data_IF_086414097049
#
_entry.id   IF_086414097049
#
_cell.length_a   1.000
_cell.length_b   1.000
_cell.length_c   1.000
_cell.angle_alpha   90.00
_cell.angle_beta   90.00
_cell.angle_gamma   90.00
#
_symmetry.space_group_name_H-M   'P 1'
#
loop_
_entity.id
_entity.type
_entity.pdbx_description
1 polymer ?
#
# COMPACT_ATOMS: atom_id res chain seq x y z
N UNK A 1 -7.07 -1.43 -16.86
CA UNK A 1 -5.70 -1.38 -16.42
C UNK A 1 -4.69 -1.60 -18.12
N UNK A 2 -3.77 -0.58 -17.95
CA UNK A 2 -3.07 -0.79 -19.33
C UNK A 2 -1.91 -1.52 -18.88
N UNK A 3 -0.96 -1.36 -20.45
CA UNK A 3 0.27 -2.44 -19.88
C UNK A 3 0.88 -1.57 -19.37
N UNK A 4 1.32 -0.55 -19.92
CA UNK A 4 2.39 0.80 -19.76
C UNK A 4 2.17 0.70 -17.65
N UNK A 5 0.64 0.35 -17.47
CA UNK A 5 0.79 0.45 -15.65
C UNK A 5 1.23 -0.28 -15.08
N UNK A 6 1.06 -1.60 -16.19
CA UNK A 6 1.70 -2.82 -15.06
C UNK A 6 3.53 -2.98 -15.38
N UNK A 7 3.96 -2.33 -16.66
CA UNK A 7 5.42 -2.16 -17.00
C UNK A 7 6.09 -1.37 -15.90
N UNK A 8 5.39 -0.27 -15.47
CA UNK A 8 5.87 0.68 -14.51
C UNK A 8 5.88 -0.08 -13.37
N UNK A 9 4.70 -0.65 -12.68
CA UNK A 9 4.79 -1.04 -11.53
C UNK A 9 5.66 -2.36 -11.33
N UNK A 10 5.89 -3.14 -12.20
CA UNK A 10 6.59 -4.22 -12.07
C UNK A 10 8.47 -3.79 -12.29
N UNK A 11 8.76 -2.24 -12.88
CA UNK A 11 9.78 -1.67 -13.11
C UNK A 11 11.08 -2.05 -11.35
N UNK A 12 12.31 -2.73 -11.74
CA UNK A 12 13.12 -3.11 -10.56
C UNK A 12 12.77 -1.92 -9.49
N UNK A 13 13.01 -0.60 -9.92
CA UNK A 13 12.90 0.58 -9.57
C UNK A 13 12.18 1.77 -8.80
N UNK A 14 10.92 1.11 -9.02
CA UNK A 14 9.40 0.82 -8.44
C UNK A 14 9.50 0.46 -7.42
N UNK A 15 9.08 0.80 -6.02
CA UNK A 15 9.36 0.58 -5.17
C UNK A 15 8.04 -0.23 -4.57
N UNK A 16 6.51 0.14 -5.56
CA UNK A 16 5.43 -0.64 -5.27
C UNK A 16 5.36 -1.75 -5.00
N UNK A 17 5.24 -2.82 -6.59
CA UNK A 17 5.93 -3.90 -5.90
C UNK A 17 6.63 -4.94 -5.06
N UNK A 18 7.38 -4.13 -4.73
CA UNK A 18 8.70 -4.52 -3.36
C UNK A 18 7.57 -4.53 -2.28
N UNK A 19 7.12 -3.54 -1.82
CA UNK A 19 6.20 -3.58 -0.94
C UNK A 19 4.97 -4.16 -0.42
N UNK A 20 4.43 -4.27 -1.57
CA UNK A 20 3.32 -5.28 -1.30
C UNK A 20 3.92 -7.05 -1.48
N UNK A 21 5.30 -6.96 -2.09
CA UNK A 21 5.58 -8.75 -2.16
C UNK A 21 6.06 -8.80 -0.57
N UNK A 22 6.45 -7.59 0.24
CA UNK A 22 7.07 -8.18 1.70
C UNK A 22 6.34 -7.79 2.66
N UNK A 23 4.84 -7.06 2.32
CA UNK A 23 3.71 -7.65 3.10
C UNK A 23 3.03 -8.78 2.86
N UNK A 24 2.90 -9.01 1.91
CA UNK A 24 2.51 -10.68 1.72
C UNK A 24 3.46 -11.67 2.64
N UNK A 25 4.96 -11.63 2.41
CA UNK A 25 5.71 -12.63 2.85
C UNK A 25 5.49 -12.20 4.80
N UNK A 26 5.27 -11.27 5.35
CA UNK A 26 5.39 -10.80 6.65
C UNK A 26 4.15 -10.40 7.30
N UNK A 27 3.33 -10.71 6.92
CA UNK A 27 1.97 -10.17 7.15
C UNK A 27 1.91 -9.00 7.77
N UNK A 28 2.20 -7.61 7.07
CA UNK A 28 2.30 -6.49 7.67
C UNK A 28 1.02 -5.40 6.77
N UNK A 29 0.50 -4.51 7.65
CA UNK A 29 -0.27 -3.50 7.34
C UNK A 29 0.85 -2.41 6.33
N UNK A 30 -0.16 -1.91 5.56
CA UNK A 30 0.45 -1.13 4.76
C UNK A 30 0.59 0.46 4.86
N UNK A 31 1.40 1.45 5.72
CA UNK A 31 1.28 2.56 5.69
C UNK A 31 1.13 3.63 4.50
N UNK A 32 -0.10 3.92 3.89
CA UNK A 32 0.15 5.07 2.75
C UNK A 32 -0.58 6.03 2.61
N UNK A 33 -0.44 7.04 1.94
CA UNK A 33 -1.26 8.28 1.61
C UNK A 33 -2.10 8.18 0.25
N UNK A 34 -1.56 6.83 -0.68
CA UNK A 34 -3.12 6.48 -1.44
C UNK A 34 -4.32 6.31 -1.23
N UNK A 35 -5.16 6.71 -1.94
CA UNK A 35 -6.49 6.13 -1.55
C UNK A 35 -7.42 4.85 -2.66
N UNK A 36 -7.90 4.13 -2.13
CA UNK A 36 -8.33 2.78 -3.38
C UNK A 36 -9.36 3.81 -4.36
N UNK A 37 -9.28 3.21 -5.34
CA UNK A 37 -9.74 3.79 -6.25
C UNK A 37 -9.71 2.53 -7.55
N UNK A 38 -10.93 1.71 -7.27
CA UNK A 38 -11.32 0.26 -8.58
C UNK A 38 -11.11 1.48 -9.93
N UNK A 39 -11.60 2.46 -10.31
CA UNK A 39 -11.33 3.10 -11.12
C UNK A 39 -10.44 3.83 -11.73
N UNK A 40 -9.15 3.48 -10.92
CA UNK A 40 -7.83 4.01 -11.73
C UNK A 40 -6.77 3.16 -12.48
N UNK A 41 -7.21 3.75 -13.79
CA UNK A 41 -6.67 3.00 -15.33
C UNK A 41 -5.20 2.93 -15.63
N UNK A 42 -4.69 4.44 -15.01
CA UNK A 42 -3.08 4.74 -15.20
C UNK A 42 -2.08 4.06 -14.93
N UNK A 43 -2.20 3.38 -13.44
CA UNK A 43 -1.26 3.38 -12.85
C UNK A 43 -1.77 2.65 -11.45
N UNK A 44 -1.20 1.71 -11.11
CA UNK A 44 -1.68 0.62 -10.54
C UNK A 44 -1.49 1.01 -8.39
N UNK A 45 -2.64 1.50 -8.09
CA UNK A 45 -2.45 1.74 -6.69
C UNK A 45 -2.16 0.64 -5.93
N UNK A 46 -1.32 1.28 -4.74
CA UNK A 46 -1.09 0.48 -3.91
C UNK A 46 -2.29 0.01 -2.79
N UNK A 47 -3.00 0.46 -2.37
CA UNK A 47 -4.46 -0.06 -2.11
C UNK A 47 -5.22 -0.99 -3.04
N UNK A 48 -5.19 -0.74 -3.85
CA UNK A 48 -5.54 -1.65 -5.07
C UNK A 48 -5.91 -2.85 -4.88
N UNK A 49 -3.87 -3.33 -4.89
CA UNK A 49 -3.30 -4.68 -5.30
C UNK A 49 -3.66 -5.03 -3.52
N UNK A 50 -2.88 -4.54 -2.64
CA UNK A 50 -3.56 -4.87 -1.30
C UNK A 50 -4.25 -5.58 -1.10
N UNK A 51 -5.97 -4.65 -0.96
CA UNK A 51 -6.67 -4.86 -1.10
C UNK A 51 -7.07 -6.46 -1.54
N UNK A 52 -7.12 -6.78 -3.06
CA UNK A 52 -6.94 -7.90 -3.43
C UNK A 52 -6.04 -9.21 -3.07
N UNK A 53 -5.36 -8.49 -2.75
CA UNK A 53 -3.73 -9.89 -1.55
C UNK A 53 -4.31 -10.00 -0.12
N UNK A 54 -5.52 -9.35 0.28
CA UNK A 54 -6.44 -9.24 1.68
C UNK A 54 -5.10 -8.59 2.82
N UNK A 55 -4.48 -7.53 2.36
CA UNK A 55 -3.16 -7.02 2.98
C UNK A 55 -4.01 -5.56 3.85
N UNK A 56 -4.18 -5.45 4.61
CA UNK A 56 -4.83 -3.87 5.67
C UNK A 56 -4.29 -2.61 4.93
N UNK A 57 -4.33 -2.02 4.72
CA UNK A 57 -3.97 -0.40 4.40
C UNK A 57 -4.18 0.71 5.54
N UNK A 58 -3.56 1.52 5.72
CA UNK A 58 -4.11 2.43 6.55
C UNK A 58 -3.74 3.87 5.84
N UNK A 59 -4.29 4.80 6.28
CA UNK A 59 -3.30 6.16 6.00
C UNK A 59 -2.63 6.19 7.72
N UNK A 60 -1.93 7.56 7.88
CA UNK A 60 -0.80 7.75 8.61
C UNK A 60 -1.61 8.41 9.62
N UNK A 61 -2.75 9.00 9.47
CA UNK A 61 -3.61 9.51 10.41
C UNK A 61 -4.34 8.36 10.96
N UNK A 62 -5.05 7.41 10.40
CA UNK A 62 -5.72 5.91 11.16
C UNK A 62 -4.52 5.11 12.07
N UNK A 63 -3.01 5.33 11.38
CA UNK A 63 -2.09 4.93 12.20
C UNK A 63 -2.03 4.97 13.05
N UNK A 64 -1.96 6.48 13.19
CA UNK A 64 -1.59 7.26 14.60
C UNK A 64 -2.47 7.38 15.58
N UNK A 65 -4.10 7.04 15.15
CA UNK A 65 -4.92 6.97 16.31
C UNK A 65 -5.11 5.36 16.75
N UNK A 66 -4.65 4.43 15.61
CA UNK A 66 -4.54 2.86 15.98
C UNK A 66 -3.40 2.78 16.54
N UNK A 67 -2.26 3.01 16.95
CA UNK A 67 -0.74 2.53 17.36
C UNK A 67 -0.09 3.16 17.69
N UNK A 68 -0.31 4.88 17.60
CA UNK A 68 0.76 5.77 18.22
C UNK A 68 0.22 6.41 19.69
N UNK A 69 0.78 6.35 20.69
CA UNK A 69 0.96 6.29 21.83
C UNK A 69 0.76 8.47 22.38
N UNK A 70 0.41 8.70 22.92
CA UNK A 70 0.53 10.64 23.28
C UNK A 70 1.88 10.89 23.33
N UNK A 71 2.66 10.79 22.90
CA UNK A 71 4.34 10.68 22.67
C UNK A 71 4.61 10.09 21.56
N UNK A 72 4.20 9.94 20.56
CA UNK A 72 4.34 8.84 19.27
C UNK A 72 5.66 7.96 19.52
N UNK A 73 4.63 7.22 21.00
CA UNK A 73 5.92 6.03 20.87
C UNK A 73 4.98 4.86 20.16
N UNK A 74 5.34 3.84 19.79
CA UNK A 74 4.21 2.48 19.25
C UNK A 74 3.49 2.06 20.73
N UNK A 75 2.05 1.40 20.76
CA UNK A 75 1.36 1.38 21.62
C UNK A 75 1.65 0.20 22.58
#
# INVERSE_FOLDING_TARGET
>A
MTQKAFDDFADEKSADAWIIAHAMTHDCIVVTQEKYNPDAKKRIMIPNVAKDQGIETVTLFEFMEKYAGHNFSIK
#
